data_IF_117216515468
#
_entry.id   IF_117216515468
#
_cell.length_a   1.000
_cell.length_b   1.000
_cell.length_c   1.000
_cell.angle_alpha   90.00
_cell.angle_beta   90.00
_cell.angle_gamma   90.00
#
_symmetry.space_group_name_H-M   'P 1'
#
loop_
_entity.id
_entity.type
_entity.pdbx_description
1 polymer ?
#
# COMPACT_ATOMS: atom_id res chain seq x y z
N UNK A 1 13.08 4.24 15.69
CA UNK A 1 12.14 3.45 16.01
C UNK A 1 13.72 2.49 16.76
N UNK A 2 12.88 2.28 17.72
CA UNK A 2 13.97 0.88 19.11
C UNK A 2 14.20 -0.18 18.66
N UNK A 3 15.36 -0.86 18.23
CA UNK A 3 15.66 -1.71 17.68
C UNK A 3 15.74 -2.99 18.97
N UNK A 4 14.82 -4.34 18.48
CA UNK A 4 14.62 -4.98 19.34
C UNK A 4 15.80 -6.04 19.89
N UNK A 5 16.26 -6.09 21.17
CA UNK A 5 17.53 -6.62 21.86
C UNK A 5 18.08 -7.31 21.21
N UNK A 6 17.36 -8.32 20.35
CA UNK A 6 17.67 -10.10 19.69
C UNK A 6 18.37 -9.52 18.12
N UNK A 7 18.51 -8.56 17.20
CA UNK A 7 18.59 -7.91 16.40
C UNK A 7 20.35 -8.00 15.91
N UNK A 8 21.31 -9.02 15.68
CA UNK A 8 22.40 -9.10 15.81
C UNK A 8 22.61 -8.65 14.32
N UNK A 9 23.44 -7.33 14.44
CA UNK A 9 24.22 -7.01 13.30
C UNK A 9 25.71 -8.21 13.10
N UNK A 10 25.87 -7.78 11.78
CA UNK A 10 26.51 -9.18 11.70
C UNK A 10 28.48 -8.52 11.91
N UNK A 11 28.02 -6.91 12.54
CA UNK A 11 29.26 -6.48 13.30
C UNK A 11 29.04 -6.90 14.97
N UNK A 12 28.14 -7.61 15.41
CA UNK A 12 28.03 -8.28 16.37
C UNK A 12 28.36 -9.48 16.56
N UNK A 13 27.89 -9.87 15.31
CA UNK A 13 28.11 -11.37 15.63
C UNK A 13 30.11 -11.46 15.55
N UNK A 14 30.46 -10.66 14.45
CA UNK A 14 32.08 -10.59 14.36
C UNK A 14 32.56 -10.39 15.76
N UNK A 15 32.40 -9.35 16.75
CA UNK A 15 32.45 -8.71 18.05
C UNK A 15 32.34 -9.41 19.15
N UNK A 16 30.99 -10.32 19.00
CA UNK A 16 30.16 -10.53 20.41
C UNK A 16 31.31 -12.39 19.56
N UNK A 17 31.46 -12.94 18.50
CA UNK A 17 32.53 -13.92 18.66
C UNK A 17 33.55 -13.38 19.06
N UNK A 18 34.56 -11.97 18.69
CA UNK A 18 35.79 -12.05 19.39
C UNK A 18 35.99 -11.62 20.71
N UNK A 19 34.75 -11.29 21.47
CA UNK A 19 34.61 -11.20 22.65
C UNK A 19 34.40 -12.40 23.20
N UNK A 20 34.11 -13.34 22.86
CA UNK A 20 33.51 -15.30 23.13
C UNK A 20 34.76 -16.26 23.08
N UNK A 21 36.09 -15.61 21.96
CA UNK A 21 36.68 -16.32 21.74
C UNK A 21 37.99 -15.77 22.71
N UNK A 22 37.93 -15.78 24.16
CA UNK A 22 38.93 -15.93 24.91
C UNK A 22 39.53 -18.00 24.68
N UNK A 23 40.91 -17.51 23.59
CA UNK A 23 42.03 -18.43 23.62
C UNK A 23 41.63 -19.88 23.97
N UNK A 24 41.33 -20.70 23.02
CA UNK A 24 41.61 -21.86 22.78
C UNK A 24 41.43 -22.82 21.24
N UNK A 25 41.92 -22.76 20.42
CA UNK A 25 42.88 -23.90 20.23
C UNK A 25 42.22 -25.46 19.72
N UNK A 26 41.12 -25.15 18.78
CA UNK A 26 40.87 -26.18 17.52
C UNK A 26 39.96 -25.42 16.23
N UNK A 27 40.60 -25.25 15.26
CA UNK A 27 39.74 -25.17 13.85
C UNK A 27 38.75 -25.04 14.16
N UNK A 28 38.75 -26.55 14.06
CA UNK A 28 37.81 -27.81 13.31
C UNK A 28 36.20 -27.83 14.13
N UNK A 29 36.51 -27.57 15.55
CA UNK A 29 35.00 -27.45 16.70
C UNK A 29 35.15 -26.11 16.20
N UNK A 30 35.92 -25.20 16.00
CA UNK A 30 35.52 -23.44 16.23
C UNK A 30 34.21 -23.31 14.95
N UNK A 31 34.48 -24.28 13.51
CA UNK A 31 33.57 -23.88 12.43
C UNK A 31 32.75 -24.62 12.74
N UNK A 32 32.51 -25.77 13.16
CA UNK A 32 31.28 -26.48 13.44
C UNK A 32 30.46 -25.68 14.53
N UNK A 33 31.09 -25.31 15.46
CA UNK A 33 30.36 -24.33 16.62
C UNK A 33 29.66 -23.03 15.59
N UNK A 34 30.21 -22.74 14.47
CA UNK A 34 30.02 -21.35 14.06
C UNK A 34 28.84 -21.96 13.02
N UNK A 35 28.79 -23.07 12.36
CA UNK A 35 27.92 -23.44 11.80
C UNK A 35 26.60 -23.42 12.65
N UNK A 36 26.41 -24.15 13.52
CA UNK A 36 25.34 -24.51 14.43
C UNK A 36 24.96 -23.37 14.72
N UNK A 37 25.66 -22.31 15.30
CA UNK A 37 25.17 -20.86 15.44
C UNK A 37 24.34 -20.84 14.35
N UNK A 38 24.88 -20.59 13.48
CA UNK A 38 24.21 -19.65 11.85
C UNK A 38 22.95 -20.45 11.52
N UNK A 39 22.41 -21.99 11.55
CA UNK A 39 21.64 -22.94 11.64
C UNK A 39 20.64 -22.05 12.55
N UNK A 40 20.94 -21.45 13.57
CA UNK A 40 20.21 -21.22 14.93
C UNK A 40 20.04 -19.52 14.62
N UNK A 41 20.46 -19.05 14.08
CA UNK A 41 19.98 -17.70 13.88
C UNK A 41 18.60 -17.23 13.43
N UNK A 42 17.74 -16.90 14.00
CA UNK A 42 16.60 -16.20 13.61
C UNK A 42 16.28 -14.36 13.27
N UNK A 43 16.94 -13.86 13.86
CA UNK A 43 17.23 -12.33 12.98
C UNK A 43 18.77 -12.45 12.48
N UNK A 44 18.91 -12.42 11.01
CA UNK A 44 19.88 -11.36 10.68
C UNK A 44 19.86 -9.84 10.03
N UNK A 45 20.94 -9.31 10.89
CA UNK A 45 20.76 -7.91 10.43
C UNK A 45 21.85 -7.46 9.37
N UNK A 46 22.28 -7.51 8.28
CA UNK A 46 22.91 -7.32 7.45
C UNK A 46 23.05 -5.76 6.90
N UNK A 47 24.57 -5.12 7.29
CA UNK A 47 24.58 -3.77 7.14
C UNK A 47 26.04 -3.24 6.07
N UNK A 48 25.96 -3.25 5.38
CA UNK A 48 26.78 -2.74 4.63
C UNK A 48 27.41 -1.42 4.84
N UNK A 49 28.66 -0.98 4.83
CA UNK A 49 29.12 0.50 5.35
C UNK A 49 29.85 1.11 3.95
N UNK A 50 30.07 2.47 3.56
CA UNK A 50 30.63 2.92 2.85
C UNK A 50 32.05 3.47 3.27
N UNK A 51 33.32 2.90 3.00
CA UNK A 51 34.38 2.39 3.34
C UNK A 51 35.31 0.92 3.30
N UNK A 52 36.40 1.29 3.68
CA UNK A 52 37.19 0.20 3.86
C UNK A 52 37.32 -0.20 5.05
N UNK A 53 37.51 -1.73 5.06
CA UNK A 53 37.12 -2.76 6.63
C UNK A 53 38.85 -2.05 7.27
N UNK A 54 38.60 -1.21 8.37
CA UNK A 54 39.82 -0.61 9.22
C UNK A 54 41.17 -0.65 8.09
N UNK A 55 42.34 -1.32 8.17
CA UNK A 55 43.34 -1.18 7.29
C UNK A 55 43.64 -2.12 6.10
N UNK A 56 42.00 -2.31 5.66
CA UNK A 56 42.13 -3.22 4.59
C UNK A 56 41.63 -3.02 3.68
N UNK A 57 42.14 -3.15 2.38
CA UNK A 57 41.44 -2.68 1.18
C UNK A 57 40.52 -3.36 0.14
N UNK A 58 39.61 -4.11 1.31
CA UNK A 58 38.65 -4.95 0.92
C UNK A 58 37.22 -4.09 1.12
N UNK A 59 36.02 -3.44 -0.06
CA UNK A 59 34.97 -3.14 -0.12
C UNK A 59 34.22 -3.74 0.55
N UNK A 60 33.36 -3.09 1.44
CA UNK A 60 32.12 -4.20 2.04
C UNK A 60 31.04 -4.55 1.48
N UNK A 61 30.94 -3.80 0.04
CA UNK A 61 29.75 -3.98 -0.92
C UNK A 61 30.65 -4.73 -2.00
N UNK A 62 31.63 -5.52 -2.20
CA UNK A 62 32.17 -6.52 -3.28
C UNK A 62 31.95 -7.56 -3.12
N UNK A 63 31.40 -8.44 -2.20
CA UNK A 63 31.62 -10.07 -1.08
C UNK A 63 29.97 -10.62 -1.43
N UNK A 64 30.27 -11.33 -2.53
CA UNK A 64 28.87 -12.21 -2.45
C UNK A 64 28.97 -13.38 -1.13
N UNK A 65 27.72 -13.54 -0.22
CA UNK A 65 27.66 -14.40 0.03
C UNK A 65 26.27 -15.31 0.10
N UNK A 66 26.28 -16.41 0.53
CA UNK A 66 25.02 -17.52 0.16
C UNK A 66 24.68 -17.19 2.05
N UNK A 67 23.12 -17.27 1.63
CA UNK A 67 22.48 -17.82 2.95
C UNK A 67 22.01 -19.14 3.38
N UNK A 68 22.39 -20.21 2.80
CA UNK A 68 22.47 -21.39 2.42
C UNK A 68 22.45 -22.22 3.95
N UNK A 69 23.31 -21.69 4.59
CA UNK A 69 23.25 -22.44 6.37
C UNK A 69 22.57 -21.90 6.81
N UNK A 70 21.75 -20.80 6.81
CA UNK A 70 20.97 -19.87 7.93
C UNK A 70 19.39 -20.94 7.48
N UNK A 71 19.47 -21.60 8.55
CA UNK A 71 17.81 -22.13 8.38
C UNK A 71 16.79 -21.81 8.82
N UNK A 72 16.80 -21.31 10.43
CA UNK A 72 15.93 -20.78 11.10
C UNK A 72 15.54 -18.92 10.57
N UNK A 73 15.96 -18.60 9.60
CA UNK A 73 15.93 -17.22 9.83
C UNK A 73 14.36 -16.97 10.02
N UNK A 74 13.80 -15.90 10.71
CA UNK A 74 12.54 -15.49 10.75
C UNK A 74 12.23 -14.13 10.44
N UNK A 75 13.36 -13.25 10.68
CA UNK A 75 13.76 -11.91 10.12
C UNK A 75 14.97 -11.60 9.85
N UNK A 76 15.17 -10.67 8.39
CA UNK A 76 16.01 -10.30 7.46
C UNK A 76 15.77 -9.03 7.78
N UNK A 77 17.32 -8.02 7.98
CA UNK A 77 17.32 -6.98 7.89
C UNK A 77 18.35 -6.88 6.83
N UNK A 78 18.54 -6.00 5.72
CA UNK A 78 19.32 -5.33 4.83
C UNK A 78 19.34 -3.89 4.78
N UNK A 79 20.78 -3.49 4.86
CA UNK A 79 20.97 -2.10 4.62
C UNK A 79 22.21 -1.62 4.51
N UNK A 80 22.14 -0.60 3.30
CA UNK A 80 23.23 0.15 2.57
C UNK A 80 24.20 -0.96 1.96
N UNK A 81 23.98 -2.35 1.66
CA UNK A 81 24.24 -3.22 1.04
C UNK A 81 23.42 -3.87 0.11
N UNK A 82 24.26 -4.22 -1.54
CA UNK A 82 23.64 -4.34 -2.71
C UNK A 82 23.24 -6.07 -2.98
N UNK A 83 21.97 -5.85 -3.36
CA UNK A 83 20.93 -7.53 -2.60
C UNK A 83 21.44 -8.15 -3.55
N UNK A 84 22.10 -7.91 -5.00
CA UNK A 84 22.91 -9.10 -5.62
C UNK A 84 23.81 -9.94 -5.51
N UNK A 85 24.20 -9.53 -4.24
CA UNK A 85 25.39 -10.08 -3.92
C UNK A 85 25.27 -11.12 -2.86
N UNK A 86 23.64 -11.21 -2.25
CA UNK A 86 23.40 -12.03 -1.76
C UNK A 86 22.73 -13.42 -2.55
N UNK A 87 23.30 -14.45 -1.97
CA UNK A 87 22.96 -15.38 -2.88
C UNK A 87 22.52 -17.04 -2.31
N UNK A 88 21.38 -17.90 -2.55
CA UNK A 88 21.31 -18.93 -2.26
C UNK A 88 19.92 -18.70 -0.89
N UNK A 89 19.10 -18.02 -1.44
CA UNK A 89 17.99 -17.74 -0.26
C UNK A 89 17.03 -18.69 0.26
N UNK A 90 16.79 -20.12 -1.25
CA UNK A 90 16.02 -20.74 -0.60
C UNK A 90 15.66 -21.46 0.70
N UNK A 91 16.80 -21.33 1.78
CA UNK A 91 16.35 -21.79 3.34
C UNK A 91 15.54 -20.36 3.75
N UNK A 92 15.80 -19.08 3.25
CA UNK A 92 15.42 -17.78 3.71
C UNK A 92 13.35 -17.82 2.91
N UNK A 93 13.65 -18.18 1.97
CA UNK A 93 12.16 -18.40 1.16
C UNK A 93 10.81 -19.29 2.34
N UNK A 94 11.42 -20.51 3.02
CA UNK A 94 10.79 -21.08 3.59
C UNK A 94 10.53 -20.90 4.97
N UNK A 95 11.22 -19.83 5.39
CA UNK A 95 11.04 -19.35 7.12
C UNK A 95 11.09 -18.74 7.33
N UNK A 96 11.40 -17.00 6.51
CA UNK A 96 11.44 -15.49 6.14
C UNK A 96 10.04 -15.71 6.70
N UNK A 97 9.72 -14.32 7.79
CA UNK A 97 8.24 -13.99 8.16
C UNK A 97 8.45 -12.66 7.81
N UNK A 98 9.16 -11.93 7.97
CA UNK A 98 9.56 -10.37 8.00
C UNK A 98 10.96 -10.33 7.08
N UNK A 99 10.91 -9.04 5.96
CA UNK A 99 12.34 -8.86 5.33
C UNK A 99 12.17 -7.20 5.40
N UNK A 100 13.42 -6.70 5.91
CA UNK A 100 13.06 -5.71 5.67
C UNK A 100 14.54 -5.02 4.79
N UNK A 101 14.29 -4.18 3.32
CA UNK A 101 15.38 -3.60 2.93
C UNK A 101 15.16 -2.31 2.61
N UNK A 102 16.49 -1.95 3.20
CA UNK A 102 16.54 -0.15 2.91
C UNK A 102 18.19 0.43 2.10
N UNK A 103 18.41 1.29 1.05
CA UNK A 103 19.35 1.79 0.65
C UNK A 103 19.60 0.97 -0.31
N UNK A 104 19.42 0.09 -0.46
CA UNK A 104 20.10 -1.26 -1.00
C UNK A 104 19.29 -2.05 -2.50
N UNK A 105 18.33 -1.42 -2.97
CA UNK A 105 17.56 -1.97 -4.41
C UNK A 105 17.09 -0.85 -5.19
N UNK A 106 17.39 -1.49 -6.17
CA UNK A 106 16.67 -0.24 -7.39
C UNK A 106 15.45 -1.22 -8.06
N UNK A 107 15.53 -2.92 -8.19
CA UNK A 107 14.23 -3.22 -8.40
C UNK A 107 13.78 -4.30 -7.65
N UNK A 108 12.84 -4.61 -7.44
CA UNK A 108 12.08 -5.93 -6.76
C UNK A 108 12.79 -7.46 -7.09
N UNK A 109 12.36 -7.32 -8.50
CA UNK A 109 13.39 -8.58 -9.38
C UNK A 109 14.73 -8.97 -8.74
N UNK A 110 15.49 -7.80 -8.00
CA UNK A 110 17.21 -7.83 -7.92
C UNK A 110 17.47 -8.74 -6.61
N UNK A 111 16.16 -8.44 -5.22
CA UNK A 111 16.34 -9.75 -4.38
C UNK A 111 15.35 -10.62 -4.69
N UNK A 112 14.43 -10.42 -5.48
CA UNK A 112 13.08 -10.99 -5.19
C UNK A 112 13.79 -12.98 -6.14
N UNK A 113 14.08 -12.16 -7.16
CA UNK A 113 14.80 -13.35 -8.36
C UNK A 113 16.30 -13.48 -8.28
N UNK A 114 16.60 -14.90 -8.35
CA UNK A 114 17.95 -14.92 -8.26
C UNK A 114 19.09 -14.06 -9.52
N UNK A 115 19.57 -13.87 -9.77
CA UNK A 115 20.43 -13.41 -10.46
C UNK A 115 21.15 -13.83 -11.89
N UNK A 116 20.86 -15.49 -11.80
CA UNK A 116 20.85 -16.25 -12.62
C UNK A 116 20.15 -17.24 -13.49
N UNK A 117 18.68 -16.81 -12.83
CA UNK A 117 17.85 -17.57 -13.44
C UNK A 117 16.92 -16.98 -14.21
N UNK A 118 16.88 -17.50 -15.57
CA UNK A 118 16.26 -17.06 -16.58
C UNK A 118 14.50 -18.00 -16.96
N UNK A 119 14.59 -18.31 -15.84
CA UNK A 119 13.28 -18.92 -15.60
C UNK A 119 11.76 -18.54 -15.71
N UNK A 120 11.12 -18.43 -16.13
CA UNK A 120 9.65 -17.70 -15.84
C UNK A 120 9.35 -17.59 -14.96
N UNK A 121 8.87 -16.78 -13.85
CA UNK A 121 8.09 -16.43 -12.85
C UNK A 121 7.17 -17.53 -12.40
N UNK A 122 6.87 -17.81 -13.19
CA UNK A 122 5.52 -19.19 -12.77
C UNK A 122 6.20 -20.62 -12.33
N UNK A 123 7.43 -20.72 -12.59
CA UNK A 123 9.00 -21.75 -11.94
C UNK A 123 9.35 -21.54 -10.88
N UNK A 124 9.37 -20.29 -10.43
CA UNK A 124 10.14 -20.01 -9.48
C UNK A 124 9.55 -20.25 -7.98
N UNK A 125 10.65 -20.24 -7.26
CA UNK A 125 9.91 -20.52 -5.71
C UNK A 125 9.28 -19.70 -5.09
N UNK A 126 8.03 -19.97 -4.45
CA UNK A 126 7.14 -18.68 -4.20
C UNK A 126 8.22 -18.80 -2.50
N UNK A 127 7.26 -17.00 -1.51
CA UNK A 127 7.80 -17.18 -0.32
C UNK A 127 6.68 -17.75 0.89
N UNK A 128 7.27 -18.96 1.12
CA UNK A 128 6.22 -19.71 1.91
C UNK A 128 5.81 -19.35 3.38
N UNK A 129 6.47 -18.56 3.69
CA UNK A 129 6.00 -17.86 5.30
C UNK A 129 6.43 -16.03 5.61
N UNK A 130 6.53 -15.65 3.84
CA UNK A 130 6.77 -14.22 4.27
C UNK A 130 5.23 -13.88 4.39
N UNK A 131 5.06 -13.00 5.15
CA UNK A 131 3.76 -11.86 5.82
C UNK A 131 4.47 -10.15 5.98
N UNK A 132 5.73 -9.91 6.20
CA UNK A 132 5.90 -8.58 6.31
C UNK A 132 7.20 -8.21 5.13
N UNK A 133 6.72 -7.18 4.35
CA UNK A 133 8.08 -6.56 3.98
C UNK A 133 8.08 -5.35 3.81
N UNK A 134 9.02 -4.96 4.07
CA UNK A 134 10.03 -3.12 4.19
C UNK A 134 11.16 -3.14 3.31
N UNK A 135 10.03 -2.62 1.91
CA UNK A 135 11.14 -2.25 0.97
C UNK A 135 11.38 -0.86 1.29
N UNK A 136 11.23 0.24 1.88
CA UNK A 136 11.20 1.47 2.24
C UNK A 136 12.30 1.74 1.75
N UNK A 137 13.39 3.68 1.89
CA UNK A 137 13.90 4.07 1.16
C UNK A 137 14.39 3.17 0.11
N UNK A 138 14.24 3.36 -0.51
CA UNK A 138 15.04 2.68 -1.85
C UNK A 138 14.82 3.39 -3.14
N UNK A 139 15.36 2.97 -4.02
CA UNK A 139 15.03 3.75 -5.38
C UNK A 139 13.80 2.88 -5.92
N UNK A 140 13.12 2.04 -5.78
CA UNK A 140 12.34 1.23 -6.67
C UNK A 140 11.26 2.25 -7.71
N UNK A 141 11.57 2.29 -9.03
CA UNK A 141 10.73 2.87 -9.84
C UNK A 141 9.26 2.34 -9.80
N UNK A 142 9.11 0.63 -9.94
CA UNK A 142 8.14 0.41 -10.42
C UNK A 142 7.69 -1.20 -9.54
N UNK A 143 6.85 -1.27 -9.37
CA UNK A 143 6.50 -2.73 -9.20
C UNK A 143 6.50 -4.00 -10.50
N UNK A 144 7.49 -4.67 -9.91
CA UNK A 144 7.13 -5.50 -11.28
C UNK A 144 6.55 -7.40 -11.36
N UNK A 145 6.78 -7.88 -11.95
CA UNK A 145 6.52 -9.10 -11.53
C UNK A 145 6.31 -9.90 -10.27
N UNK A 146 7.72 -9.81 -9.90
CA UNK A 146 8.32 -10.68 -8.94
C UNK A 146 7.71 -11.04 -7.72
N UNK A 147 7.08 -9.46 -7.48
CA UNK A 147 6.02 -9.42 -6.14
C UNK A 147 5.11 -10.68 -6.52
N UNK A 148 4.26 -11.34 -7.51
CA UNK A 148 3.64 -12.54 -7.46
C UNK A 148 4.44 -13.85 -6.71
N UNK A 149 5.37 -13.82 -6.17
CA UNK A 149 5.96 -15.13 -5.58
C UNK A 149 5.93 -14.61 -3.81
N UNK A 150 5.13 -13.56 -3.54
CA UNK A 150 5.00 -13.36 -2.43
C UNK A 150 3.31 -13.06 -1.59
N UNK A 151 2.60 -14.38 -2.18
CA UNK A 151 1.27 -14.46 -2.09
C UNK A 151 0.63 -14.15 -0.24
N UNK A 152 1.11 -14.56 0.60
CA UNK A 152 1.26 -14.43 2.04
C UNK A 152 1.46 -13.24 2.39
N UNK A 153 1.87 -12.30 2.00
CA UNK A 153 2.24 -11.42 2.51
C UNK A 153 0.66 -10.10 2.99
N UNK A 154 1.10 -9.72 4.19
CA UNK A 154 -0.01 -8.75 4.54
C UNK A 154 0.33 -7.28 4.69
N UNK A 155 1.61 -6.93 4.80
CA UNK A 155 1.94 -5.80 5.37
C UNK A 155 2.98 -5.72 4.20
N UNK A 156 2.79 -4.54 3.33
CA UNK A 156 4.07 -3.98 2.45
C UNK A 156 4.27 -2.61 2.37
N UNK A 157 5.05 -2.50 3.02
CA UNK A 157 5.93 -1.20 2.94
C UNK A 157 6.85 -0.48 1.60
N UNK A 158 6.56 0.31 0.85
CA UNK A 158 7.28 0.65 -0.15
C UNK A 158 7.68 1.88 -0.26
N UNK A 159 7.29 2.65 0.91
CA UNK A 159 7.58 4.35 1.30
C UNK A 159 9.17 4.93 0.90
N UNK A 160 8.80 6.09 0.49
CA UNK A 160 10.43 6.56 0.17
C UNK A 160 10.94 6.04 -1.14
N UNK A 161 10.32 5.59 -1.82
CA UNK A 161 10.71 4.88 -3.09
C UNK A 161 10.79 6.43 -4.54
N UNK A 162 10.48 5.58 -5.56
CA UNK A 162 10.39 6.40 -7.09
C UNK A 162 9.10 5.80 -7.83
N UNK A 163 8.52 5.30 -7.66
CA UNK A 163 7.02 4.89 -7.96
C UNK A 163 6.12 6.13 -8.15
N UNK A 164 5.39 5.86 -9.37
CA UNK A 164 4.52 6.51 -10.14
C UNK A 164 3.25 5.77 -10.12
N UNK A 165 3.08 4.43 -9.80
CA UNK A 165 1.47 3.96 -9.78
C UNK A 165 2.18 2.19 -9.20
N UNK A 166 0.97 1.65 -8.99
CA UNK A 166 1.43 0.01 -8.54
C UNK A 166 1.43 -1.05 -9.27
N UNK A 167 1.55 -0.51 -11.01
CA UNK A 167 2.25 -1.29 -11.49
C UNK A 167 0.62 -2.33 -12.24
N UNK A 168 0.66 -3.54 -12.50
CA UNK A 168 -0.48 -4.36 -12.84
C UNK A 168 -0.16 -6.10 -12.27
N UNK A 169 0.57 -5.77 -11.18
CA UNK A 169 0.82 -7.16 -10.46
C UNK A 169 0.52 -6.99 -8.77
N UNK A 170 -0.22 -6.37 -8.52
CA UNK A 170 -0.76 -6.52 -6.95
C UNK A 170 -1.73 -7.34 -6.85
N UNK A 171 -2.40 -7.35 -7.78
CA UNK A 171 -3.77 -7.95 -8.10
C UNK A 171 -3.47 -9.85 -7.24
N UNK A 172 -2.25 -10.28 -7.36
CA UNK A 172 -1.79 -11.54 -6.73
C UNK A 172 -1.44 -11.68 -5.68
N UNK A 173 -1.06 -10.45 -4.68
CA UNK A 173 -1.36 -10.07 -3.20
C UNK A 173 -2.83 -10.49 -2.49
N UNK A 174 -3.23 -11.56 -2.76
CA UNK A 174 -4.38 -11.79 -2.11
C UNK A 174 -4.71 -11.70 -0.37
N UNK A 175 -3.85 -11.64 -0.22
CA UNK A 175 -3.54 -11.80 1.32
C UNK A 175 -3.35 -10.48 2.00
N UNK A 176 -2.98 -9.61 0.87
CA UNK A 176 -2.80 -7.94 1.59
C UNK A 176 -3.33 -7.21 1.77
N UNK A 177 -2.97 -6.55 3.04
CA UNK A 177 -4.21 -5.63 4.43
C UNK A 177 -3.59 -4.35 4.35
N UNK A 178 -2.25 -4.10 4.05
CA UNK A 178 -1.59 -2.82 4.71
C UNK A 178 -0.88 -2.86 3.67
N UNK A 179 -0.87 -1.40 2.59
CA UNK A 179 -0.30 -0.98 2.15
C UNK A 179 0.63 0.23 2.23
N UNK A 180 1.42 0.45 2.44
CA UNK A 180 2.49 1.63 2.47
C UNK A 180 3.46 2.43 0.88
N UNK A 181 2.66 3.60 0.50
CA UNK A 181 3.15 3.65 -0.51
C UNK A 181 3.68 5.58 -0.53
N UNK A 182 3.45 5.77 0.90
CA UNK A 182 4.07 7.11 1.45
C UNK A 182 5.15 7.79 0.78
N UNK A 183 5.00 9.25 0.15
CA UNK A 183 6.68 9.59 -0.31
C UNK A 183 7.15 9.04 -1.34
N UNK A 184 6.31 8.84 -2.57
CA UNK A 184 6.40 7.98 -3.79
C UNK A 184 6.17 9.52 -4.40
N UNK A 185 6.41 9.49 -6.19
CA UNK A 185 5.68 10.15 -6.85
C UNK A 185 4.46 10.12 -7.84
N UNK A 186 3.52 9.69 -6.92
CA UNK A 186 2.30 9.14 -7.53
C UNK A 186 1.19 9.88 -8.17
N UNK A 187 0.71 9.87 -9.11
CA UNK A 187 0.00 10.80 -9.60
C UNK A 187 -1.79 10.69 -9.76
N UNK A 188 -1.68 9.51 -10.27
CA UNK A 188 -2.83 8.84 -11.16
C UNK A 188 -3.42 7.01 -10.16
N UNK A 189 -4.87 7.42 -9.84
CA UNK A 189 -4.69 6.03 -8.92
C UNK A 189 -5.62 5.05 -10.05
N UNK A 190 -5.63 5.35 -11.19
CA UNK A 190 -6.70 4.54 -12.18
C UNK A 190 -6.39 3.24 -12.40
N UNK A 191 -7.59 2.25 -12.47
CA UNK A 191 -7.72 1.27 -12.05
C UNK A 191 -7.19 0.21 -10.72
N UNK A 192 -7.02 1.31 -9.88
CA UNK A 192 -6.32 0.23 -8.55
C UNK A 192 -7.51 -0.20 -7.62
N UNK A 193 -8.56 0.02 -7.87
CA UNK A 193 -9.75 -0.68 -7.76
C UNK A 193 -9.63 -2.52 -8.44
N UNK A 194 -9.21 -2.88 -9.50
CA UNK A 194 -8.66 -4.15 -9.36
C UNK A 194 -7.85 -4.85 -9.23
N UNK A 195 -6.75 -3.72 -8.77
CA UNK A 195 -5.74 -4.66 -8.04
C UNK A 195 -5.47 -4.53 -6.75
N UNK A 196 -6.22 -3.67 -5.84
CA UNK A 196 -5.51 -3.53 -4.40
C UNK A 196 -7.17 -4.46 -3.57
N UNK A 197 -7.73 -5.43 -4.24
CA UNK A 197 -9.54 -5.44 -3.63
C UNK A 197 -9.29 -6.22 -2.02
N UNK A 198 -8.27 -6.49 -1.52
CA UNK A 198 -8.35 -6.93 0.16
C UNK A 198 -7.93 -5.78 1.33
N UNK A 199 -6.82 -4.33 0.85
CA UNK A 199 -6.57 -3.82 1.16
C UNK A 199 -7.33 -2.55 2.50
N UNK A 200 -6.96 -2.98 3.63
CA UNK A 200 -8.01 -2.29 4.71
C UNK A 200 -6.87 -1.20 4.60
N UNK A 201 -5.34 -1.19 5.35
CA UNK A 201 -5.21 0.52 5.36
C UNK A 201 -3.91 0.86 4.01
N UNK A 202 -4.30 2.02 3.74
CA UNK A 202 -3.73 2.54 2.37
C UNK A 202 -2.88 3.64 3.01
N UNK A 203 -1.68 4.11 3.10
CA UNK A 203 -0.97 5.10 2.99
C UNK A 203 -0.30 5.68 1.76
N UNK A 204 -0.71 7.19 1.36
CA UNK A 204 -0.49 7.48 0.08
C UNK A 204 0.20 9.07 0.88
N UNK A 205 0.63 9.30 2.08
CA UNK A 205 1.37 10.95 2.49
C UNK A 205 2.21 10.99 1.40
N UNK A 206 2.80 12.29 1.13
CA UNK A 206 3.61 13.05 0.46
C UNK A 206 3.99 12.02 -1.10
N UNK A 207 2.75 12.04 -1.78
CA UNK A 207 2.54 11.94 -3.30
C UNK A 207 1.92 13.31 -3.97
N UNK A 208 1.42 13.16 -5.26
CA UNK A 208 1.10 14.43 -5.93
C UNK A 208 -0.58 13.73 -6.33
N UNK A 209 -1.30 13.29 -5.93
CA UNK A 209 -2.56 12.75 -6.18
C UNK A 209 -3.36 14.36 -5.64
N UNK A 210 -4.19 14.08 -7.49
CA UNK A 210 -5.15 15.47 -7.38
C UNK A 210 -6.81 14.82 -6.97
N UNK A 211 -6.64 13.58 -7.78
CA UNK A 211 -8.36 12.95 -7.55
C UNK A 211 -8.17 11.45 -7.09
N UNK A 212 -9.31 11.10 -6.47
CA UNK A 212 -9.55 9.78 -6.07
C UNK A 212 -9.85 8.54 -7.05
N UNK A 213 -9.96 8.95 -8.36
CA UNK A 213 -10.36 8.22 -9.39
C UNK A 213 -10.14 7.47 -9.57
N UNK A 214 -10.45 6.51 -8.98
CA UNK A 214 -9.70 4.52 -8.91
C UNK A 214 -9.95 3.66 -7.83
N UNK A 215 -10.49 4.67 -6.44
CA UNK A 215 -10.73 3.86 -5.42
C UNK A 215 -11.76 3.95 -5.47
N UNK A 216 -12.95 3.78 -5.88
CA UNK A 216 -14.27 2.95 -5.53
C UNK A 216 -14.87 2.16 -5.32
N UNK A 217 -14.54 1.30 -5.66
CA UNK A 217 -14.83 -0.08 -5.28
C UNK A 217 -13.77 -0.71 -3.98
N UNK A 218 -13.02 -0.11 -3.70
CA UNK A 218 -12.59 -0.94 -2.36
C UNK A 218 -12.79 -1.16 -1.02
N UNK A 219 -13.82 -2.15 -1.09
CA UNK A 219 -14.64 -2.02 -0.05
C UNK A 219 -14.66 -2.04 1.23
N UNK A 220 -13.24 -3.46 0.93
CA UNK A 220 -12.34 -3.55 2.19
C UNK A 220 -11.66 -2.08 3.19
N UNK A 221 -11.83 -1.11 2.39
CA UNK A 221 -10.93 -0.21 2.83
C UNK A 221 -11.26 0.80 3.97
N UNK A 222 -10.28 0.70 5.12
CA UNK A 222 -10.78 1.23 6.40
C UNK A 222 -9.96 2.36 6.82
N UNK A 223 -8.86 2.57 6.28
CA UNK A 223 -7.93 3.65 6.48
C UNK A 223 -7.19 4.18 5.73
N UNK A 224 -7.67 5.22 4.84
CA UNK A 224 -7.07 6.03 3.79
C UNK A 224 -6.03 7.43 4.52
N UNK A 225 -4.63 7.24 3.98
CA UNK A 225 -3.53 8.68 4.82
C UNK A 225 -3.82 9.18 3.01
N UNK A 226 -4.17 10.55 3.02
CA UNK A 226 -3.68 11.27 1.82
C UNK A 226 -2.97 12.32 2.40
N UNK A 227 -2.64 12.28 3.41
CA UNK A 227 -1.27 13.63 4.14
C UNK A 227 -0.65 14.60 2.72
N UNK A 228 -0.19 15.67 2.75
CA UNK A 228 0.89 16.34 1.78
C UNK A 228 0.71 15.33 0.26
N UNK A 229 -1.20 15.90 -0.12
CA UNK A 229 -1.09 15.60 -1.20
C UNK A 229 -2.13 16.54 -2.21
N UNK A 230 -2.31 17.10 -3.79
CA UNK A 230 -2.63 17.81 -4.30
C UNK A 230 -4.39 17.53 -4.29
N UNK A 231 -4.78 17.45 -3.21
CA UNK A 231 -6.78 17.32 -3.53
C UNK A 231 -6.93 18.96 -3.46
N UNK A 232 -7.28 19.56 -3.99
CA UNK A 232 -7.74 20.80 -4.21
C UNK A 232 -9.44 21.19 -3.83
N UNK A 233 -10.45 20.02 -4.23
CA UNK A 233 -11.76 19.91 -4.45
C UNK A 233 -12.46 19.23 -3.57
N UNK A 234 -13.36 19.31 -2.58
CA UNK A 234 -14.34 18.46 -1.85
C UNK A 234 -14.76 17.42 -3.20
N UNK A 235 -15.17 17.77 -4.29
CA UNK A 235 -15.53 17.17 -5.44
C UNK A 235 -15.16 15.43 -5.51
N UNK A 236 -13.90 15.26 -5.51
CA UNK A 236 -12.71 14.50 -5.62
C UNK A 236 -12.95 13.45 -4.13
N UNK A 237 -13.62 13.80 -3.44
CA UNK A 237 -13.88 12.89 -1.99
C UNK A 237 -14.83 12.24 -2.07
N UNK A 238 -16.19 12.63 -2.93
CA UNK A 238 -16.71 12.08 -3.49
C UNK A 238 -16.83 10.55 -3.66
N UNK A 239 -15.88 10.35 -4.45
CA UNK A 239 -15.32 8.47 -5.20
C UNK A 239 -14.96 7.90 -3.93
N UNK A 240 -14.18 8.43 -2.44
CA UNK A 240 -14.22 7.84 -1.26
C UNK A 240 -15.08 7.64 -0.48
N UNK A 241 -16.28 8.77 -0.55
CA UNK A 241 -17.74 8.66 -0.06
C UNK A 241 -18.29 7.58 -0.27
N UNK A 242 -18.33 6.93 -1.10
CA UNK A 242 -18.96 5.25 -1.83
C UNK A 242 -18.47 4.44 -0.45
N UNK A 243 -17.48 4.48 0.12
CA UNK A 243 -16.94 3.25 0.73
C UNK A 243 -17.22 2.80 1.73
N UNK A 244 -17.88 1.72 1.92
CA UNK A 244 -19.21 1.18 2.85
C UNK A 244 -17.77 0.92 4.34
N UNK A 245 -16.85 0.93 4.20
CA UNK A 245 -16.08 0.57 5.63
C UNK A 245 -14.99 1.94 6.35
N UNK A 246 -14.73 2.68 5.35
CA UNK A 246 -13.80 3.58 5.70
C UNK A 246 -14.47 4.30 6.96
N UNK A 247 -13.39 4.31 7.42
CA UNK A 247 -13.50 4.66 9.08
C UNK A 247 -12.20 5.97 9.51
N UNK A 248 -11.43 6.06 8.84
CA UNK A 248 -10.52 7.25 8.71
C UNK A 248 -9.78 7.42 7.36
N UNK A 249 -10.21 8.96 7.37
CA UNK A 249 -9.36 9.61 6.51
C UNK A 249 -8.62 11.03 6.85
N UNK A 250 -7.47 10.58 6.14
CA UNK A 250 -6.72 12.26 6.68
C UNK A 250 -6.34 12.98 5.24
N UNK A 251 -6.66 14.28 5.38
CA UNK A 251 -6.07 14.81 4.42
C UNK A 251 -5.12 16.09 4.76
N UNK A 252 -4.84 15.85 5.93
CA UNK A 252 -3.80 17.29 6.02
C UNK A 252 -2.80 17.49 5.05
N UNK A 253 -2.21 18.80 4.66
CA UNK A 253 -1.41 19.67 3.93
C UNK A 253 -1.90 19.09 2.61
N UNK A 254 -3.31 18.77 1.98
CA UNK A 254 -4.01 19.14 0.94
C UNK A 254 -4.16 20.84 0.92
N UNK A 255 -4.86 21.16 -0.20
CA UNK A 255 -4.78 22.55 -0.79
C UNK A 255 -6.58 22.55 -0.65
N UNK A 256 -7.22 21.16 -0.17
CA UNK A 256 -8.73 21.61 0.32
C UNK A 256 -8.50 22.33 1.60
N UNK A 257 -7.99 21.78 2.48
CA UNK A 257 -7.36 22.49 3.89
C UNK A 257 -7.97 23.89 3.59
N UNK A 258 -7.82 24.91 2.65
CA UNK A 258 -7.89 26.07 2.59
C UNK A 258 -9.45 27.09 2.09
N UNK A 259 -10.12 25.11 1.82
CA UNK A 259 -12.01 25.85 1.53
C UNK A 259 -12.61 25.88 2.80
N UNK A 260 -13.70 26.84 3.26
CA UNK A 260 -14.38 27.07 3.60
C UNK A 260 -15.46 26.14 4.14
N UNK A 261 -15.40 26.08 5.56
CA UNK A 261 -16.03 24.62 6.15
C UNK A 261 -15.52 23.72 5.61
N UNK A 262 -14.50 23.23 4.96
CA UNK A 262 -14.08 22.16 4.64
C UNK A 262 -14.13 20.55 5.15
N UNK A 263 -13.96 20.62 6.32
CA UNK A 263 -14.45 19.56 7.47
C UNK A 263 -16.33 19.03 7.19
N UNK A 264 -17.13 20.07 6.97
CA UNK A 264 -18.25 19.87 6.62
C UNK A 264 -18.71 19.56 5.31
N UNK A 265 -17.91 20.08 4.35
CA UNK A 265 -17.96 19.32 3.18
C UNK A 265 -17.57 18.51 2.69
N UNK A 266 -16.93 18.36 3.07
CA UNK A 266 -15.69 16.59 2.89
C UNK A 266 -17.00 15.71 3.82
N UNK A 267 -17.35 15.77 5.05
CA UNK A 267 -18.02 14.69 5.77
C UNK A 267 -19.29 14.80 5.06
N UNK A 268 -20.09 16.16 4.17
CA UNK A 268 -21.54 15.38 3.68
C UNK A 268 -21.28 14.53 2.51
N UNK A 269 -20.03 13.97 1.57
CA UNK A 269 -19.95 13.42 0.89
C UNK A 269 -19.96 11.87 1.48
N UNK A 270 -19.65 11.89 2.56
CA UNK A 270 -20.35 9.97 3.32
C UNK A 270 -21.63 9.98 3.80
N UNK A 271 -22.61 11.19 3.41
CA UNK A 271 -24.29 10.83 4.23
C UNK A 271 -24.10 10.44 4.96
N UNK A 272 -24.98 9.68 5.61
CA UNK A 272 -25.97 8.97 6.61
C UNK A 272 -24.53 8.42 7.54
N UNK A 273 -23.14 8.52 6.85
CA UNK A 273 -22.12 7.84 7.43
C UNK A 273 -21.25 9.09 8.08
N UNK A 274 -21.14 10.38 8.09
CA UNK A 274 -20.55 11.26 8.06
C UNK A 274 -20.08 11.21 9.83
N UNK A 275 -21.09 10.98 10.38
CA UNK A 275 -20.63 10.94 12.15
C UNK A 275 -20.04 9.82 12.58
N UNK A 276 -19.61 8.58 11.55
CA UNK A 276 -18.87 7.59 12.08
C UNK A 276 -17.33 7.72 11.30
N UNK A 277 -17.00 8.45 10.82
CA UNK A 277 -16.14 8.43 9.96
C UNK A 277 -14.74 10.04 10.40
N UNK A 278 -14.01 9.58 10.91
CA UNK A 278 -13.12 9.99 11.48
C UNK A 278 -11.86 10.78 10.32
N UNK A 279 -12.35 12.55 10.20
CA UNK A 279 -11.40 13.09 9.48
C UNK A 279 -10.22 14.06 10.18
N UNK A 280 -9.06 13.75 9.73
CA UNK A 280 -7.90 14.36 10.45
C UNK A 280 -7.63 13.84 11.51
N UNK A 281 -7.86 12.47 12.41
CA UNK A 281 -8.26 12.24 13.87
C UNK A 281 -8.84 12.33 14.25
N UNK A 282 -9.75 13.15 13.62
CA UNK A 282 -11.24 13.74 14.86
C UNK A 282 -12.35 13.10 14.26
N UNK A 283 -13.24 12.35 15.41
CA UNK A 283 -14.35 12.12 15.14
C UNK A 283 -15.21 14.04 14.57
N UNK A 284 -16.33 13.99 14.38
CA UNK A 284 -17.18 15.19 13.55
C UNK A 284 -17.65 15.46 15.36
N UNK A 285 -17.63 16.78 15.02
CA UNK A 285 -18.32 17.92 16.28
C UNK A 285 -19.77 17.42 16.16
N UNK A 286 -20.95 17.28 17.16
CA UNK A 286 -22.13 17.53 17.31
C UNK A 286 -22.97 18.76 16.63
N UNK A 287 -22.19 19.51 16.49
CA UNK A 287 -22.66 20.72 15.49
C UNK A 287 -22.41 20.64 14.05
N UNK A 288 -21.28 19.93 13.90
CA UNK A 288 -20.60 19.61 12.54
C UNK A 288 -21.80 18.59 12.26
N UNK A 289 -21.83 17.37 12.52
CA UNK A 289 -22.61 16.11 12.64
C UNK A 289 -24.55 17.08 12.16
N UNK A 290 -24.90 17.91 13.17
CA UNK A 290 -26.07 18.65 12.71
C UNK A 290 -26.21 19.41 11.65
N UNK A 291 -25.20 20.25 11.77
CA UNK A 291 -25.22 20.91 9.93
C UNK A 291 -25.20 19.84 8.90
N UNK A 292 -24.23 19.06 8.71
CA UNK A 292 -24.51 17.63 8.01
C UNK A 292 -25.85 17.45 7.81
N UNK A 293 -26.29 17.00 8.99
CA UNK A 293 -27.82 16.06 8.64
C UNK A 293 -28.39 17.25 8.05
N UNK A 294 -28.81 18.43 8.81
CA UNK A 294 -29.40 19.61 7.90
C UNK A 294 -29.49 19.76 6.44
N UNK A 295 -28.15 19.83 6.43
CA UNK A 295 -27.81 20.18 4.52
C UNK A 295 -28.31 18.89 3.70
N UNK A 296 -27.91 17.69 4.15
CA UNK A 296 -28.43 15.97 3.82
C UNK A 296 -30.01 15.83 3.40
N UNK A 297 -30.41 16.58 4.60
CA UNK A 297 -32.12 16.46 4.88
C UNK A 297 -32.62 17.61 3.49
N UNK A 298 -31.80 18.65 3.56
CA UNK A 298 -32.59 19.43 2.79
C UNK A 298 -32.16 19.08 0.89
N UNK A 299 -31.03 18.68 0.64
CA UNK A 299 -30.62 18.00 -0.59
C UNK A 299 -31.73 17.11 -0.57
N UNK A 300 -31.93 16.20 0.09
CA UNK A 300 -33.26 15.08 -0.50
C UNK A 300 -34.08 15.32 -0.93
N UNK A 301 -34.77 16.71 -0.09
CA UNK A 301 -35.74 17.17 -0.26
C UNK A 301 -36.06 18.05 -1.44
N UNK A 302 -34.79 18.80 -1.98
CA UNK A 302 -34.83 18.69 -3.22
C UNK A 302 -34.82 18.88 -4.05
N UNK A 303 -33.91 16.74 -4.32
CA UNK A 303 -34.13 15.96 -5.07
C UNK A 303 -35.30 15.56 -5.69
N UNK A 304 -36.47 15.23 -3.99
CA UNK A 304 -37.61 14.73 -4.19
C UNK A 304 -38.49 15.46 -4.73
N UNK A 305 -38.62 16.90 -4.85
CA UNK A 305 -38.90 17.88 -5.41
C UNK A 305 -39.07 18.07 -7.12
N UNK A 306 -37.91 17.87 -7.20
CA UNK A 306 -37.19 17.87 -8.82
C UNK A 306 -37.74 16.55 -9.34
N UNK A 307 -37.43 15.46 -8.84
CA UNK A 307 -38.05 14.16 -9.07
C UNK A 307 -39.77 14.39 -9.19
N UNK A 308 -40.59 15.04 -8.30
CA UNK A 308 -41.80 15.02 -8.71
C UNK A 308 -42.42 16.12 -9.44
N UNK A 309 -41.64 17.18 -10.03
CA UNK A 309 -41.67 17.76 -11.39
C UNK A 309 -41.53 17.30 -12.30
N UNK A 310 -40.54 16.29 -12.32
CA UNK A 310 -39.96 15.53 -13.69
C UNK A 310 -41.07 14.86 -14.18
N UNK A 311 -41.71 13.84 -12.89
CA UNK A 311 -43.15 13.16 -12.66
C UNK A 311 -44.09 14.10 -13.48
N UNK A 312 -44.46 14.77 -12.87
CA UNK A 312 -45.58 15.68 -13.15
C UNK A 312 -45.77 16.29 -14.54
N UNK A 313 -44.02 16.53 -15.28
CA UNK A 313 -43.93 17.17 -16.45
C UNK A 313 -44.18 15.93 -17.74
N UNK A 314 -43.51 14.95 -17.00
CA UNK A 314 -44.21 13.39 -17.74
C UNK A 314 -45.30 12.69 -18.30
N UNK A 315 -45.98 13.18 -17.01
CA UNK A 315 -47.39 13.08 -17.41
C UNK A 315 -48.90 13.65 -17.86
N UNK A 316 -48.30 14.96 -17.83
CA UNK A 316 -48.77 16.22 -18.64
C UNK A 316 -48.16 16.07 -20.21
N UNK A 317 -47.02 15.30 -20.39
CA UNK A 317 -46.70 14.98 -22.19
C UNK A 317 -47.70 13.90 -22.28
N UNK A 318 -47.94 12.98 -21.56
CA UNK A 318 -48.43 11.65 -22.24
C UNK A 318 -49.77 12.16 -22.22
N UNK A 319 -50.54 12.70 -21.14
CA UNK A 319 -51.57 13.30 -21.16
C UNK A 319 -51.67 13.96 -22.67
N UNK A 320 -50.85 14.90 -23.10
CA UNK A 320 -51.38 16.07 -24.43
C UNK A 320 -51.43 14.78 -25.57
N UNK A 321 -50.55 13.98 -25.83
CA UNK A 321 -50.45 12.94 -26.43
C UNK A 321 -51.18 11.95 -26.94
N UNK A 322 -52.19 11.35 -25.60
CA UNK A 322 -53.41 11.18 -25.89
C UNK A 322 -54.66 11.86 -26.64
N UNK A 323 -54.62 12.86 -26.28
CA UNK A 323 -55.25 14.13 -26.96
C UNK A 323 -55.44 14.04 -27.88
N UNK A 324 -54.04 14.27 -28.56
CA UNK A 324 -53.51 14.40 -30.04
C UNK A 324 -54.13 13.09 -30.62
N UNK A 325 -54.08 12.37 -29.96
CA UNK A 325 -54.38 11.06 -31.15
C UNK A 325 -56.15 10.92 -31.65
N UNK A 326 -56.84 11.79 -31.17
CA UNK A 326 -58.37 11.31 -31.29
C UNK A 326 -58.41 12.08 -32.41
N UNK A 327 -58.50 13.23 -32.97
CA UNK A 327 -58.96 14.19 -33.64
C UNK A 327 -58.09 14.04 -35.18
N UNK A 328 -58.80 12.71 -35.96
CA UNK A 328 -58.49 12.97 -37.43
C UNK A 328 -59.25 11.74 -37.88
N UNK A 329 -60.84 11.55 -37.66
CA UNK A 329 -61.24 10.28 -38.41
C UNK A 329 -62.75 10.43 -38.79
N UNK A 330 -63.11 11.50 -38.79
CA UNK A 330 -64.76 11.55 -39.47
C UNK A 330 -64.98 11.41 -40.79
N UNK A 331 -65.52 10.77 -41.52
CA UNK A 331 -65.84 10.78 -43.39
C UNK A 331 -66.86 11.46 -42.91
N UNK A 332 -66.61 12.84 -44.01
CA UNK A 332 -68.19 13.61 -44.43
C UNK A 332 -68.60 12.78 -45.62
N UNK A 333 -69.77 11.97 -45.36
CA UNK A 333 -70.73 11.74 -46.31
C UNK A 333 -71.15 12.76 -47.08
N UNK A 334 -71.46 13.21 -48.26
CA UNK A 334 -72.51 14.09 -49.19
C UNK A 334 -72.45 13.06 -50.52
N UNK A 335 -74.07 13.44 -50.59
CA UNK A 335 -75.10 12.67 -51.04
C UNK A 335 -74.48 12.91 -52.99
#
# INVERSE_FOLDING_TARGET
MKVPESSKEVHAIVEDLSLRLGTSGDGKTDVANYVEFLHNVRNLKVRGARGYVGTSNVIWNSLPFGLNLCKSITALWISDFDVRMIHDLYSVRKTCRRIVIHYSMKKLSDFLLEPDETLPIENHEKWDSLQEIDFSFNEVEEIDESISLLDLVRKMNLSHNLLTGVGNHLQHLTMLTELNLSHNAIENLDSWYAKLGNVKRLHLAGNKISSLNGLHKLYSLEFLDLTDNNIAEPDDIRTVGVLPCLDHLILRGNPIQQVIEYRIKVLEHFGERATEVKLDSRKPDEREADTISVRLALRKAREEKEEQTRKKAMEIDKKSRSLSGHDTAAPVRSF
#
